data_IF_337550542796
#
_entry.id   IF_337550542796
#
_cell.length_a   1.000
_cell.length_b   1.000
_cell.length_c   1.000
_cell.angle_alpha   90.00
_cell.angle_beta   90.00
_cell.angle_gamma   90.00
#
_symmetry.space_group_name_H-M   'P 1'
#
loop_
_entity.id
_entity.type
_entity.pdbx_description
1 polymer ?
#
# COMPACT_ATOMS: atom_id res chain seq x y z
N UNK A 1 6.02 3.04 -11.68
CA UNK A 1 6.82 3.48 -10.56
C UNK A 1 6.29 2.75 -9.39
N UNK A 2 6.58 2.35 -8.59
CA UNK A 2 6.02 1.17 -7.42
C UNK A 2 6.11 2.03 -6.15
N UNK A 3 5.06 1.89 -5.56
CA UNK A 3 4.58 2.38 -4.48
C UNK A 3 4.21 1.66 -2.97
N UNK A 4 4.98 1.58 -2.21
CA UNK A 4 4.58 1.30 -1.18
C UNK A 4 3.73 1.87 0.09
N UNK A 5 2.28 1.44 0.26
CA UNK A 5 1.79 1.81 1.23
C UNK A 5 1.39 1.24 2.25
N UNK A 6 1.87 1.48 3.33
CA UNK A 6 1.78 0.86 5.28
C UNK A 6 0.35 1.27 5.70
N UNK A 7 0.25 0.17 6.09
CA UNK A 7 -1.51 0.35 6.61
C UNK A 7 -2.09 -0.78 8.37
N UNK A 8 -2.57 0.11 8.59
CA UNK A 8 -2.46 -0.60 10.02
C UNK A 8 -3.13 -2.04 10.65
N UNK A 9 -3.08 -2.40 9.98
CA UNK A 9 -3.72 -3.76 9.60
C UNK A 9 -3.78 -5.34 8.67
N UNK A 10 -3.88 -5.99 8.69
CA UNK A 10 -3.94 -7.09 7.65
C UNK A 10 -5.29 -6.89 6.60
N UNK A 11 -6.38 -6.77 7.09
CA UNK A 11 -7.63 -6.74 6.72
C UNK A 11 -7.67 -5.67 6.41
N UNK A 12 -7.06 -4.31 6.12
CA UNK A 12 -6.99 -2.99 5.69
C UNK A 12 -6.21 -3.13 4.65
N UNK A 13 -5.27 -3.75 4.61
CA UNK A 13 -4.08 -4.14 3.40
C UNK A 13 -5.11 -4.88 2.45
N UNK A 14 -5.25 -6.52 2.48
CA UNK A 14 -6.37 -6.97 1.92
C UNK A 14 -7.60 -6.64 1.10
N UNK A 15 -8.01 -5.56 2.20
CA UNK A 15 -9.24 -4.48 1.38
C UNK A 15 -8.76 -3.39 0.32
N UNK A 16 -7.47 -2.86 0.19
CA UNK A 16 -6.56 -1.90 -0.35
C UNK A 16 -6.74 -2.73 -1.84
N UNK A 17 -6.12 -4.16 -1.91
CA UNK A 17 -5.18 -4.39 -2.58
C UNK A 17 -6.41 -5.05 -3.53
N UNK A 18 -7.79 -5.51 -2.75
CA UNK A 18 -8.99 -5.51 -4.07
C UNK A 18 -9.59 -4.63 -4.24
N UNK A 19 -9.50 -3.25 -3.72
CA UNK A 19 -9.96 -2.15 -4.42
C UNK A 19 -9.28 -1.74 -5.84
N UNK A 20 -8.07 -2.06 -5.30
CA UNK A 20 -6.99 -1.31 -6.41
C UNK A 20 -7.13 -2.43 -8.07
N UNK A 21 -6.71 -3.53 -7.46
CA UNK A 21 -6.92 -4.63 -8.68
C UNK A 21 -8.41 -4.54 -9.25
N UNK A 22 -9.20 -3.67 -8.89
CA UNK A 22 -10.80 -3.39 -9.49
C UNK A 22 -10.51 -2.66 -10.52
N UNK A 23 -9.95 -1.48 -10.27
CA UNK A 23 -9.41 -0.47 -10.52
C UNK A 23 -8.08 -0.85 -11.77
N UNK A 24 -7.81 -1.89 -11.80
CA UNK A 24 -6.81 -2.19 -12.15
C UNK A 24 -5.18 -1.99 -12.35
N UNK A 25 -5.05 -1.53 -10.78
CA UNK A 25 -4.07 -1.11 -10.45
C UNK A 25 -3.00 -2.56 -10.13
N UNK A 26 -1.95 -3.01 -10.52
CA UNK A 26 -1.50 -4.35 -10.08
C UNK A 26 -0.57 -3.81 -8.82
N UNK A 27 -1.01 -5.04 -7.65
CA UNK A 27 -0.89 -4.48 -6.41
C UNK A 27 -0.68 -5.66 -5.81
N UNK A 28 0.19 -6.30 -4.39
CA UNK A 28 0.72 -7.37 -4.02
C UNK A 28 0.54 -6.88 -2.34
N UNK A 29 -0.05 -7.58 -1.23
CA UNK A 29 0.12 -7.26 0.01
C UNK A 29 1.48 -7.80 0.37
N UNK A 30 2.48 -7.25 0.97
CA UNK A 30 3.69 -7.35 2.00
C UNK A 30 3.47 -7.08 3.12
N UNK A 31 3.87 -8.11 3.88
CA UNK A 31 4.13 -8.08 5.21
C UNK A 31 5.67 -7.43 5.90
N UNK A 32 5.26 -6.78 6.36
CA UNK A 32 6.95 -5.44 7.06
C UNK A 32 7.06 -6.42 8.09
N UNK A 33 8.64 -6.86 7.81
CA UNK A 33 9.06 -7.92 9.50
C UNK A 33 10.02 -7.03 9.77
N UNK A 34 10.22 -5.17 9.35
CA UNK A 34 11.60 -4.06 9.82
C UNK A 34 11.19 -3.89 11.54
N UNK A 35 11.66 -4.75 12.05
CA UNK A 35 11.67 -4.67 13.30
C UNK A 35 11.56 -2.72 13.87
N UNK A 36 11.90 -1.90 13.29
CA UNK A 36 12.17 -0.74 13.44
C UNK A 36 10.62 0.45 13.06
N UNK A 37 9.76 -0.12 12.68
CA UNK A 37 8.69 0.40 12.10
C UNK A 37 7.23 -0.20 12.54
N UNK A 38 7.69 -0.88 13.69
CA UNK A 38 5.73 -1.68 13.90
C UNK A 38 6.06 -3.31 12.92
N UNK A 39 5.21 -3.87 13.38
CA UNK A 39 4.34 -5.16 12.54
C UNK A 39 3.51 -3.72 11.51
N UNK A 40 4.08 -3.70 10.57
CA UNK A 40 2.90 -2.72 9.74
C UNK A 40 2.71 -3.72 8.19
N UNK A 41 1.56 -4.03 8.10
CA UNK A 41 1.11 -4.54 6.61
C UNK A 41 1.23 -3.31 5.52
N UNK A 42 2.28 -4.20 4.71
CA UNK A 42 2.44 -3.07 3.53
C UNK A 42 1.91 -3.60 2.26
N UNK A 43 1.41 -2.85 1.62
CA UNK A 43 0.41 -2.95 0.13
C UNK A 43 2.06 -2.69 -1.06
N UNK A 44 2.13 -3.05 -1.59
CA UNK A 44 3.13 -2.50 -3.36
C UNK A 44 1.94 -2.43 -4.44
N UNK A 45 2.36 -1.66 -4.83
CA UNK A 45 1.58 -0.82 -6.03
C UNK A 45 1.93 -0.39 -6.65
N UNK A 46 2.04 -0.94 -8.37
CA UNK A 46 2.27 -0.26 -9.67
C UNK A 46 1.48 0.88 -9.87
N UNK A 47 2.32 1.97 -10.03
CA UNK A 47 1.10 3.42 -10.36
C UNK A 47 1.99 4.68 -9.93
N UNK A 48 1.35 5.45 -9.52
CA UNK A 48 1.68 6.98 -8.94
C UNK A 48 0.72 7.12 -7.48
N UNK A 49 1.93 7.41 -6.64
CA UNK A 49 1.55 7.12 -5.30
C UNK A 49 1.13 8.12 -4.91
N UNK A 50 0.95 9.51 -5.50
CA UNK A 50 -0.38 10.64 -4.95
C UNK A 50 -1.63 9.75 -5.35
N UNK A 51 -2.00 9.54 -6.59
CA UNK A 51 -3.19 8.91 -7.03
C UNK A 51 -3.51 7.78 -6.49
N UNK A 52 -2.66 6.83 -5.89
CA UNK A 52 -3.10 5.60 -4.92
C UNK A 52 -3.33 5.93 -3.75
N UNK A 53 -3.03 7.51 -3.15
CA UNK A 53 -3.07 7.83 -1.86
C UNK A 53 -4.23 8.29 -1.81
N UNK A 54 -4.94 9.20 -2.85
CA UNK A 54 -6.13 9.41 -2.89
C UNK A 54 -7.29 8.38 -2.89
N UNK A 55 -7.12 7.58 -4.10
CA UNK A 55 -7.53 6.56 -3.92
C UNK A 55 -8.39 5.79 -2.91
N UNK A 56 -7.36 5.14 -1.85
CA UNK A 56 -7.41 4.52 -0.81
C UNK A 56 -8.32 5.65 0.30
N UNK A 57 -7.55 6.63 0.63
CA UNK A 57 -8.46 7.74 1.12
C UNK A 57 -10.31 7.88 0.61
N UNK A 58 -10.02 8.19 -0.38
CA UNK A 58 -11.73 8.09 -1.11
C UNK A 58 -12.35 6.77 -0.58
N UNK A 59 -12.00 5.41 -0.81
CA UNK A 59 -12.18 4.43 -0.11
C UNK A 59 -12.41 3.90 1.36
N UNK A 60 -12.05 5.50 2.38
CA UNK A 60 -12.00 5.13 3.40
C UNK A 60 -11.13 3.81 4.20
N UNK A 61 -10.07 3.82 3.26
CA UNK A 61 -8.93 2.80 4.12
C UNK A 61 -7.80 3.87 4.76
N UNK A 62 -7.65 3.40 5.65
CA UNK A 62 -6.14 4.41 6.37
C UNK A 62 -5.29 3.87 6.15
N UNK A 63 -4.29 4.66 5.47
CA UNK A 63 -2.79 4.64 4.94
C UNK A 63 -2.11 5.47 6.34
N UNK A 64 -1.16 4.62 7.18
CA UNK A 64 -0.37 5.27 7.64
C UNK A 64 0.78 6.48 6.97
N UNK A 65 1.01 5.73 5.77
CA UNK A 65 2.16 6.52 4.70
C UNK A 65 2.27 5.73 3.67
N UNK A 66 2.33 6.72 2.78
CA UNK A 66 2.61 6.07 1.45
C UNK A 66 3.94 6.43 0.78
N UNK A 67 5.13 5.60 0.31
CA UNK A 67 6.16 6.01 -0.06
C UNK A 67 6.47 5.43 -1.47
N UNK A 68 7.34 6.29 -2.26
CA UNK A 68 8.00 5.67 -3.50
C UNK A 68 8.94 4.41 -3.19
N UNK A 69 8.83 3.20 -3.48
CA UNK A 69 9.80 2.24 -3.08
C UNK A 69 10.72 2.13 -4.38
N UNK A 70 12.27 2.90 -3.77
CA UNK A 70 12.92 3.08 -4.80
C UNK A 70 13.49 1.04 -4.57
N UNK A 71 13.76 0.38 -5.74
CA UNK A 71 14.72 -0.59 -5.81
C UNK A 71 16.28 0.05 -5.85
N UNK A 72 16.87 -0.12 -4.38
CA UNK A 72 17.84 0.18 -4.36
C UNK A 72 18.53 -1.43 -4.71
N UNK A 73 19.05 -1.60 -6.06
CA UNK A 73 19.67 -2.69 -6.66
C UNK A 73 21.09 -2.55 -6.13
#
# INVERSE_FOLDING_TARGET
>A
MICRAVLPSETYAMKAQKFLASMGYPCEVVRSTSKKEGCGFGLKVVGDCEQIHRLLIQEGIPVQTVRIEREYQ
#
